data_IF_056963354275
#
_entry.id   IF_056963354275
#
_cell.length_a   1.000
_cell.length_b   1.000
_cell.length_c   1.000
_cell.angle_alpha   90.00
_cell.angle_beta   90.00
_cell.angle_gamma   90.00
#
_symmetry.space_group_name_H-M   'P 1'
#
loop_
_entity.id
_entity.type
_entity.pdbx_description
1 polymer ?
#
# COMPACT_ATOMS: atom_id res chain seq x y z
N UNK A 1 1.43 2.12 -12.78
CA UNK A 1 -0.03 1.92 -11.79
C UNK A 1 0.62 1.40 -10.13
N UNK A 2 1.14 -0.10 -10.34
CA UNK A 2 1.58 -0.48 -9.12
C UNK A 2 2.80 -0.13 -8.27
N UNK A 3 3.39 0.86 -9.18
CA UNK A 3 4.50 1.64 -8.35
C UNK A 3 3.50 2.84 -7.85
N UNK A 4 2.77 3.50 -8.58
CA UNK A 4 1.97 4.64 -8.39
C UNK A 4 0.78 4.66 -7.08
N UNK A 5 0.04 3.04 -7.10
CA UNK A 5 -0.39 3.01 -6.18
C UNK A 5 0.27 2.88 -4.85
N UNK A 6 1.36 1.92 -4.94
CA UNK A 6 1.88 1.67 -3.64
C UNK A 6 2.78 3.05 -3.06
N UNK A 7 2.72 3.81 -3.77
CA UNK A 7 3.50 5.23 -3.62
C UNK A 7 2.26 6.02 -2.58
N UNK A 8 1.01 5.83 -3.09
CA UNK A 8 -0.13 6.59 -2.52
C UNK A 8 -0.39 5.75 -1.27
N UNK A 9 -0.25 4.30 -1.15
CA UNK A 9 -0.41 4.03 0.26
C UNK A 9 0.49 4.23 1.23
N UNK A 10 1.83 4.65 0.66
CA UNK A 10 3.35 4.91 1.46
C UNK A 10 3.05 6.33 2.57
N UNK A 11 2.34 7.07 1.38
CA UNK A 11 2.06 8.29 1.49
C UNK A 11 1.36 8.13 2.53
N UNK A 12 -0.39 7.87 2.59
CA UNK A 12 -1.05 7.25 3.95
C UNK A 12 -0.35 6.86 4.93
N UNK A 13 0.60 5.80 5.00
CA UNK A 13 1.22 5.25 6.08
C UNK A 13 1.99 6.10 6.60
N UNK A 14 2.70 7.05 6.08
CA UNK A 14 3.46 8.11 6.66
C UNK A 14 2.80 9.18 7.46
N UNK A 15 1.41 9.65 6.59
CA UNK A 15 0.48 10.49 7.52
C UNK A 15 0.33 10.06 8.93
N UNK A 16 0.33 8.52 8.70
CA UNK A 16 -0.51 7.92 10.25
C UNK A 16 0.47 7.98 11.19
N UNK A 17 1.73 7.87 10.74
CA UNK A 17 3.01 7.35 11.52
C UNK A 17 3.17 8.88 12.05
N UNK A 18 3.33 9.86 11.09
CA UNK A 18 3.34 11.37 12.31
C UNK A 18 2.75 11.98 12.78
N UNK A 19 1.20 11.19 12.25
CA UNK A 19 0.08 11.90 13.84
C UNK A 19 0.12 11.03 14.82
N UNK A 20 0.71 9.22 14.90
CA UNK A 20 0.23 8.53 15.68
C UNK A 20 2.01 9.40 16.92
N UNK A 21 3.37 9.27 16.02
CA UNK A 21 4.30 9.66 16.95
C UNK A 21 4.16 10.75 17.63
N UNK A 22 3.29 11.77 16.80
CA UNK A 22 2.71 13.40 17.45
C UNK A 22 1.73 12.76 18.79
N UNK A 23 1.07 12.08 18.59
CA UNK A 23 0.26 11.78 19.88
C UNK A 23 0.90 11.26 21.29
N UNK A 24 1.90 10.27 20.80
CA UNK A 24 2.39 9.29 21.86
C UNK A 24 3.36 9.70 22.31
N UNK A 25 4.58 10.88 21.70
CA UNK A 25 5.52 11.69 22.16
C UNK A 25 5.21 12.50 22.79
N UNK A 26 4.24 14.11 22.67
CA UNK A 26 3.84 14.99 23.40
C UNK A 26 4.62 15.91 24.29
N UNK A 27 6.36 15.69 23.61
CA UNK A 27 7.14 16.70 24.12
C UNK A 27 7.47 17.52 22.73
N UNK A 28 7.61 18.94 23.30
CA UNK A 28 8.12 19.95 22.06
C UNK A 28 8.87 20.01 21.23
N UNK A 29 9.11 18.50 20.81
CA UNK A 29 10.24 18.06 19.41
C UNK A 29 9.14 18.25 18.33
N UNK A 30 7.63 18.29 18.60
CA UNK A 30 6.24 18.59 17.29
C UNK A 30 6.18 19.05 16.24
N UNK A 31 7.41 20.18 16.35
CA UNK A 31 7.68 21.19 14.99
C UNK A 31 8.01 20.34 13.92
N UNK A 32 8.58 19.47 13.91
CA UNK A 32 9.21 18.56 12.60
C UNK A 32 8.16 17.40 12.18
N UNK A 33 7.64 17.00 12.96
CA UNK A 33 5.90 16.01 12.23
C UNK A 33 5.24 17.26 11.57
N UNK A 34 4.83 18.31 12.35
CA UNK A 34 3.74 19.52 11.98
C UNK A 34 4.23 19.87 10.21
N UNK A 35 5.48 20.10 10.03
CA UNK A 35 6.69 20.14 8.99
C UNK A 35 6.59 19.18 8.04
N UNK A 36 6.13 17.82 8.46
CA UNK A 36 6.31 16.72 7.42
C UNK A 36 4.75 16.66 7.12
N UNK A 37 4.26 16.53 8.18
CA UNK A 37 2.74 16.62 8.08
C UNK A 37 2.26 17.75 6.75
N UNK A 38 2.25 18.68 7.14
CA UNK A 38 2.46 20.02 6.23
C UNK A 38 2.77 19.46 4.43
N UNK A 39 3.94 19.51 4.71
CA UNK A 39 4.14 18.75 3.28
C UNK A 39 4.15 17.68 2.56
N UNK A 40 3.55 16.63 3.28
CA UNK A 40 2.89 15.55 2.87
C UNK A 40 1.39 15.82 2.37
N UNK A 41 0.73 16.26 3.07
CA UNK A 41 -0.53 16.73 3.11
C UNK A 41 -1.17 16.87 1.58
N UNK A 42 -0.23 17.88 0.72
CA UNK A 42 -0.86 18.39 -1.03
C UNK A 42 -0.41 17.18 -1.48
N UNK A 43 0.77 16.15 -1.43
CA UNK A 43 0.72 14.84 -2.52
C UNK A 43 -0.35 13.56 -1.57
N UNK A 44 -1.05 13.79 -0.69
CA UNK A 44 -1.95 13.28 -0.42
C UNK A 44 -3.35 13.61 -1.06
N UNK A 45 -3.74 14.76 -0.97
CA UNK A 45 -5.06 15.52 -1.36
C UNK A 45 -5.10 15.47 -2.61
N UNK A 46 -3.80 15.68 -3.07
CA UNK A 46 -3.88 16.24 -4.80
C UNK A 46 -3.60 14.92 -5.49
N UNK A 47 -2.81 13.65 -4.99
CA UNK A 47 -2.49 12.34 -5.63
C UNK A 47 -2.89 11.07 -4.87
N UNK A 48 -2.18 10.82 -3.78
CA UNK A 48 -2.20 9.65 -3.13
C UNK A 48 -4.13 9.26 -2.72
N UNK A 49 -4.99 10.01 -2.44
CA UNK A 49 -6.68 10.17 -2.29
C UNK A 49 -7.44 10.08 -3.65
N UNK A 50 -7.02 10.80 -4.52
CA UNK A 50 -7.62 10.79 -5.61
C UNK A 50 -7.38 9.47 -6.44
N UNK A 51 -5.79 8.48 -6.33
CA UNK A 51 -6.25 7.69 -7.31
C UNK A 51 -6.15 6.38 -6.60
N UNK A 52 -6.29 6.20 -4.96
CA UNK A 52 -7.05 5.36 -4.68
C UNK A 52 -8.51 4.84 -4.74
N UNK A 53 -8.93 6.47 -4.51
CA UNK A 53 -10.72 6.53 -4.92
C UNK A 53 -10.95 5.81 -6.00
N UNK A 54 -10.51 6.25 -7.46
CA UNK A 54 -10.12 6.21 -8.48
C UNK A 54 -9.82 5.26 -9.39
N UNK A 55 -9.30 3.86 -8.29
CA UNK A 55 -8.44 3.00 -8.56
C UNK A 55 -9.49 1.86 -9.62
N UNK A 56 -11.07 1.31 -9.48
CA UNK A 56 -11.47 1.11 -10.45
C UNK A 56 -11.93 1.39 -11.53
N UNK A 57 -11.79 2.93 -11.74
CA UNK A 57 -11.94 3.81 -12.80
C UNK A 57 -10.65 3.33 -13.84
N UNK A 58 -9.20 3.64 -13.14
CA UNK A 58 -8.02 3.47 -13.40
C UNK A 58 -7.76 1.79 -14.39
N UNK A 59 -8.11 0.85 -13.13
CA UNK A 59 -8.09 -0.25 -13.98
C UNK A 59 -9.33 -0.80 -14.71
N UNK A 60 -10.13 -0.21 -15.24
CA UNK A 60 -10.86 -0.34 -15.76
C UNK A 60 -10.81 0.00 -17.49
N UNK A 61 -9.77 1.51 -17.29
CA UNK A 61 -9.61 1.92 -18.56
C UNK A 61 -8.02 1.36 -19.17
N UNK A 62 -7.39 0.76 -18.21
CA UNK A 62 -6.47 0.09 -19.00
C UNK A 62 -7.23 -1.23 -19.68
N UNK A 63 -7.86 -2.64 -18.74
CA UNK A 63 -8.89 -3.47 -19.48
C UNK A 63 -8.79 -3.01 -20.80
N UNK A 64 -9.50 -1.93 -21.07
CA UNK A 64 -10.21 -1.41 -22.42
C UNK A 64 -9.08 -1.37 -23.32
N UNK A 65 -8.05 -0.67 -23.00
CA UNK A 65 -6.60 -0.32 -23.74
C UNK A 65 -5.77 -1.65 -23.94
N UNK A 66 -5.74 -2.65 -23.02
CA UNK A 66 -5.12 -3.56 -23.19
C UNK A 66 -6.22 -4.70 -22.85
N UNK A 67 -6.70 -5.92 -23.77
CA UNK A 67 -7.40 -6.47 -23.27
C UNK A 67 -6.57 -8.08 -22.76
N UNK A 68 -5.19 -8.56 -23.16
CA UNK A 68 -4.46 -9.52 -22.47
C UNK A 68 -4.27 -9.29 -21.51
N UNK A 69 -4.36 -8.34 -20.41
CA UNK A 69 -4.55 -7.81 -19.06
C UNK A 69 -5.05 -8.14 -17.98
N UNK A 70 -6.76 -8.41 -19.06
CA UNK A 70 -8.00 -8.18 -18.09
C UNK A 70 -7.98 -9.11 -17.63
N UNK A 71 -7.45 -11.07 -17.48
CA UNK A 71 -7.37 -11.95 -16.93
C UNK A 71 -6.24 -12.09 -16.41
N UNK A 72 -5.06 -11.15 -15.81
CA UNK A 72 -4.22 -11.28 -14.95
C UNK A 72 -4.54 -11.34 -13.41
N UNK A 73 -3.51 -11.87 -12.57
CA UNK A 73 -4.32 -11.71 -11.34
C UNK A 73 -3.92 -11.02 -10.61
N UNK A 74 -3.19 -9.53 -11.42
CA UNK A 74 -3.03 -8.37 -10.65
C UNK A 74 -4.23 -7.86 -11.25
N UNK A 75 -4.96 -7.82 -11.87
CA UNK A 75 -5.68 -7.37 -12.00
C UNK A 75 -7.09 -7.79 -11.78
N UNK A 76 -7.29 -8.57 -11.31
CA UNK A 76 -7.90 -9.30 -10.54
C UNK A 76 -7.46 -9.14 -9.39
N UNK A 77 -6.56 -8.74 -8.35
CA UNK A 77 -6.68 -8.69 -7.55
C UNK A 77 -7.03 -7.25 -7.13
N UNK A 78 -6.20 -5.87 -7.67
CA UNK A 78 -6.55 -4.15 -7.99
C UNK A 78 -8.02 -4.10 -8.29
N UNK A 79 -8.67 -4.98 -8.75
CA UNK A 79 -10.34 -4.64 -8.98
C UNK A 79 -11.06 -5.37 -7.36
N UNK A 80 -10.51 -6.14 -6.51
CA UNK A 80 -11.15 -6.89 -5.41
C UNK A 80 -10.99 -5.58 -4.38
N UNK A 81 -9.58 -4.77 -4.92
CA UNK A 81 -9.35 -3.89 -3.57
C UNK A 81 -10.33 -2.95 -3.94
N UNK A 82 -10.51 -2.38 -5.47
CA UNK A 82 -11.31 -0.98 -5.64
C UNK A 82 -12.74 -1.43 -5.49
N UNK A 83 -13.20 -2.87 -5.65
CA UNK A 83 -14.74 -2.90 -5.26
C UNK A 83 -14.90 -3.21 -3.92
N UNK A 84 -14.18 -2.84 -3.11
CA UNK A 84 -14.11 -3.08 -1.39
C UNK A 84 -15.06 -1.46 -0.93
N UNK A 85 -16.28 -1.92 -0.69
CA UNK A 85 -17.49 -0.60 -0.59
C UNK A 85 -16.79 -0.20 0.75
N UNK A 86 -16.18 -0.95 1.75
CA UNK A 86 -16.35 -0.55 3.01
C UNK A 86 -14.98 0.35 2.81
N UNK A 87 -13.39 0.11 2.41
CA UNK A 87 -12.73 0.87 1.77
C UNK A 87 -13.18 1.79 1.27
N UNK A 88 -14.06 2.16 0.22
CA UNK A 88 -14.09 3.01 -0.39
C UNK A 88 -14.83 4.55 0.35
N UNK A 89 -15.81 3.97 1.11
CA UNK A 89 -16.22 4.40 2.14
C UNK A 89 -15.13 5.47 3.11
N UNK A 90 -14.52 4.19 3.69
CA UNK A 90 -13.95 4.77 4.83
C UNK A 90 -12.57 6.19 3.88
N UNK A 91 -11.96 6.00 2.43
CA UNK A 91 -11.51 6.75 1.90
C UNK A 91 -11.89 7.93 1.77
N UNK A 92 -13.33 7.84 0.99
CA UNK A 92 -13.92 9.44 0.95
C UNK A 92 -14.32 10.38 2.11
N UNK A 93 -13.89 9.47 3.49
CA UNK A 93 -14.48 9.95 4.92
C UNK A 93 -12.86 10.53 4.86
N UNK A 94 -12.30 9.73 4.80
CA UNK A 94 -10.73 10.48 4.91
C UNK A 94 -10.26 11.51 4.58
N UNK A 95 -10.86 11.60 3.26
CA UNK A 95 -10.50 12.56 1.78
C UNK A 95 -11.63 14.32 2.76
N UNK A 96 -12.27 14.02 2.89
CA UNK A 96 -13.13 14.97 3.61
C UNK A 96 -12.25 15.66 5.03
N UNK A 97 -12.01 14.81 5.85
CA UNK A 97 -11.65 15.21 6.92
C UNK A 97 -9.81 15.81 6.81
N UNK A 98 -9.14 15.45 6.33
CA UNK A 98 -7.74 15.88 5.40
C UNK A 98 -7.90 17.44 4.99
N UNK A 99 -9.19 17.60 3.98
CA UNK A 99 -9.15 18.77 3.62
C UNK A 99 -9.67 19.75 4.32
N UNK A 100 -10.29 19.30 5.56
CA UNK A 100 -10.77 20.17 6.36
C UNK A 100 -10.00 20.43 8.03
N UNK A 101 -8.99 19.14 8.20
CA UNK A 101 -8.31 19.35 8.91
C UNK A 101 -7.43 20.58 9.55
N UNK A 102 -7.32 21.53 10.77
CA UNK A 102 -6.32 22.66 10.62
C UNK A 102 -5.06 21.77 11.06
N UNK A 103 -4.84 20.53 11.60
CA UNK A 103 -3.52 19.89 12.07
C UNK A 103 -3.33 20.59 13.39
N UNK A 104 -4.00 20.94 14.22
CA UNK A 104 -3.65 21.59 15.49
C UNK A 104 -4.11 20.45 16.41
N UNK A 105 -3.05 19.63 17.21
CA UNK A 105 -3.44 18.62 18.47
C UNK A 105 -4.04 19.58 19.29
N UNK A 106 -5.00 17.90 19.61
CA UNK A 106 -6.37 17.90 20.44
C UNK A 106 -7.31 18.58 20.04
N UNK A 107 -7.05 18.96 18.90
CA UNK A 107 -8.33 20.24 18.16
C UNK A 107 -9.46 18.86 17.61
N UNK A 108 -10.89 18.81 17.90
CA UNK A 108 -11.45 18.44 17.45
C UNK A 108 -11.74 17.34 16.00
N UNK A 109 -11.18 18.64 14.67
CA UNK A 109 -10.89 17.78 13.34
C UNK A 109 -9.49 17.21 13.64
N UNK A 110 -8.64 17.14 14.40
CA UNK A 110 -7.44 16.29 14.18
C UNK A 110 -7.68 14.93 14.61
N UNK A 111 -8.41 14.85 15.96
CA UNK A 111 -8.44 13.89 16.80
C UNK A 111 -9.62 12.73 15.66
N UNK A 112 -10.64 13.46 15.63
CA UNK A 112 -11.35 12.57 14.18
C UNK A 112 -10.92 12.14 13.31
N UNK A 113 -9.57 12.82 12.16
CA UNK A 113 -9.18 12.63 11.29
C UNK A 113 -7.70 11.82 11.87
N UNK A 114 -7.11 11.70 13.13
CA UNK A 114 -6.12 10.22 13.76
C UNK A 114 -7.33 9.23 13.74
N UNK A 115 -8.45 9.31 14.60
CA UNK A 115 -9.50 8.34 14.33
C UNK A 115 -9.41 7.27 13.46
N UNK A 116 -9.85 8.43 12.61
CA UNK A 116 -10.09 7.42 10.78
C UNK A 116 -9.18 7.17 9.99
N UNK A 117 -7.86 7.43 10.45
CA UNK A 117 -6.46 7.09 10.01
C UNK A 117 -6.37 6.03 10.63
N UNK A 118 -6.07 5.59 12.09
CA UNK A 118 -6.36 4.51 13.01
C UNK A 118 -7.21 3.43 12.06
N UNK A 119 -8.39 3.11 11.91
CA UNK A 119 -9.51 3.29 11.09
C UNK A 119 -9.03 2.42 10.22
N UNK A 120 -8.76 3.09 8.86
CA UNK A 120 -7.98 3.01 7.78
C UNK A 120 -6.64 1.90 7.78
N UNK A 121 -5.93 2.26 9.01
CA UNK A 121 -4.47 1.46 8.83
C UNK A 121 -4.81 0.23 9.58
N UNK A 122 -5.28 -0.09 10.37
CA UNK A 122 -5.89 -1.10 11.24
C UNK A 122 -6.76 -1.98 10.89
N UNK A 123 -7.75 -1.59 10.64
CA UNK A 123 -9.26 -2.22 10.00
C UNK A 123 -9.18 -2.60 8.98
N UNK A 124 -8.51 -2.00 8.23
CA UNK A 124 -8.47 -2.41 6.93
C UNK A 124 -7.01 -2.84 6.13
N UNK A 125 -6.32 -3.19 6.93
CA UNK A 125 -4.96 -3.94 6.66
C UNK A 125 -4.16 -2.97 5.74
N UNK A 126 -4.13 -1.60 5.81
CA UNK A 126 -3.46 -0.68 4.20
C UNK A 126 -2.12 -1.02 4.51
N UNK A 127 -1.17 -1.31 5.46
CA UNK A 127 0.32 -1.59 5.38
C UNK A 127 0.15 -2.87 4.69
N UNK A 128 -0.90 -4.02 5.12
CA UNK A 128 -0.75 -5.54 4.36
C UNK A 128 -0.70 -5.04 2.83
N UNK A 129 -2.08 -4.69 2.31
CA UNK A 129 -2.42 -4.21 0.93
C UNK A 129 -0.80 -3.37 0.36
N UNK A 130 -0.65 -2.66 0.78
CA UNK A 130 1.30 -1.90 0.41
C UNK A 130 2.36 -3.18 0.16
N UNK A 131 2.21 -3.63 0.43
CA UNK A 131 3.37 -4.97 1.15
C UNK A 131 3.04 -5.94 -0.26
N UNK A 132 1.89 -5.87 -0.85
CA UNK A 132 1.18 -7.02 -1.36
C UNK A 132 1.26 -6.46 -2.93
N UNK A 133 1.05 -4.95 -3.43
CA UNK A 133 0.84 -4.11 -4.11
C UNK A 133 3.10 -4.15 -4.61
N UNK A 134 3.54 -3.84 -3.64
CA UNK A 134 4.82 -3.78 -3.70
C UNK A 134 5.98 -4.95 -4.12
N UNK A 135 5.68 -6.10 -3.68
CA UNK A 135 5.79 -7.73 -4.11
C UNK A 135 5.48 -7.40 -5.84
N UNK A 136 4.46 -7.46 -6.26
CA UNK A 136 3.68 -7.33 -7.65
C UNK A 136 4.56 -6.75 -8.46
N UNK A 137 4.93 -5.41 -8.25
CA UNK A 137 5.88 -4.31 -8.76
C UNK A 137 7.32 -5.11 -8.89
N UNK A 138 7.75 -5.76 -7.96
CA UNK A 138 8.87 -6.25 -8.25
C UNK A 138 9.11 -7.21 -8.87
N UNK A 139 7.96 -8.53 -8.72
CA UNK A 139 7.81 -9.60 -9.92
C UNK A 139 7.37 -8.58 -11.02
N UNK A 140 6.90 -7.93 -11.33
CA UNK A 140 6.70 -7.25 -12.80
C UNK A 140 7.98 -6.81 -13.41
N UNK A 141 8.63 -6.43 -12.86
CA UNK A 141 10.54 -5.87 -13.39
C UNK A 141 10.94 -7.35 -13.80
N UNK A 142 10.72 -8.18 -13.69
CA UNK A 142 11.38 -9.50 -14.14
C UNK A 142 12.70 -9.85 -13.09
N UNK A 143 12.25 -9.78 -11.55
CA UNK A 143 13.46 -10.43 -10.95
C UNK A 143 13.05 -11.71 -10.85
N UNK A 144 14.08 -12.46 -10.59
CA UNK A 144 13.68 -14.21 -10.29
C UNK A 144 12.92 -14.22 -8.55
N UNK A 145 11.55 -14.58 -8.92
CA UNK A 145 11.00 -15.25 -7.99
C UNK A 145 11.38 -15.43 -6.59
N UNK A 146 12.43 -15.96 -6.65
CA UNK A 146 13.42 -16.90 -5.30
C UNK A 146 13.72 -15.68 -5.00
N UNK A 147 14.71 -14.49 -5.58
CA UNK A 147 15.77 -13.75 -5.04
C UNK A 147 14.26 -12.77 -4.32
N UNK A 148 13.11 -12.51 -4.81
CA UNK A 148 12.31 -11.72 -4.16
C UNK A 148 11.76 -12.50 -3.13
N UNK A 149 11.41 -13.01 -2.95
CA UNK A 149 10.74 -14.06 -1.93
C UNK A 149 12.11 -14.53 -0.30
N UNK A 150 13.36 -14.43 -0.81
CA UNK A 150 13.99 -14.49 0.00
C UNK A 150 14.58 -13.11 0.65
N UNK A 151 14.72 -11.91 -0.42
CA UNK A 151 14.66 -10.67 0.00
C UNK A 151 13.93 -10.04 1.06
N UNK A 152 12.34 -10.60 0.70
CA UNK A 152 11.40 -10.66 1.85
C UNK A 152 10.97 -11.47 3.22
N UNK A 153 11.94 -12.97 2.96
CA UNK A 153 11.95 -13.74 4.06
C UNK A 153 13.62 -12.88 4.86
N UNK A 154 14.21 -12.31 4.03
CA UNK A 154 15.86 -12.16 4.42
C UNK A 154 15.43 -10.85 5.28
N UNK A 155 15.13 -10.05 5.33
CA UNK A 155 14.65 -8.58 6.25
C UNK A 155 14.19 -8.68 7.18
N UNK A 156 13.55 -9.80 7.26
CA UNK A 156 12.92 -10.43 8.70
C UNK A 156 14.03 -10.10 10.04
N UNK A 157 15.08 -10.47 9.47
CA UNK A 157 16.21 -11.63 10.54
C UNK A 157 16.88 -10.35 10.85
N UNK A 158 16.95 -9.27 10.36
CA UNK A 158 18.67 -8.64 10.34
C UNK A 158 17.99 -6.74 10.50
N UNK A 159 17.41 -6.79 11.68
CA UNK A 159 17.48 -5.42 12.69
C UNK A 159 17.37 -5.80 14.45
N UNK A 160 18.33 -5.99 15.16
CA UNK A 160 18.69 -5.57 16.10
C UNK A 160 18.44 -4.15 16.89
N UNK A 161 18.01 -3.03 16.16
CA UNK A 161 18.45 -1.50 16.14
C UNK A 161 17.44 0.09 15.58
N UNK A 162 16.35 -1.57 14.62
CA UNK A 162 15.18 -0.52 13.94
C UNK A 162 14.14 -0.82 14.59
N UNK A 163 13.37 0.38 15.48
CA UNK A 163 12.31 0.05 15.22
C UNK A 163 10.98 0.02 14.38
N UNK A 164 10.78 -1.01 13.66
CA UNK A 164 9.52 -1.54 12.71
C UNK A 164 9.67 -1.82 11.80
N UNK A 165 9.74 -2.85 11.05
CA UNK A 165 9.11 -3.62 10.24
C UNK A 165 9.34 -4.78 10.41
N UNK A 166 8.14 -5.55 11.01
CA UNK A 166 8.11 -6.99 11.40
C UNK A 166 7.20 -7.58 10.17
N UNK A 167 7.93 -8.29 9.43
CA UNK A 167 7.57 -9.06 8.02
C UNK A 167 6.66 -9.81 9.15
N UNK A 168 4.91 -10.01 8.84
CA UNK A 168 4.52 -11.31 8.73
C UNK A 168 4.83 -12.36 8.06
N UNK A 169 4.65 -13.25 8.65
CA UNK A 169 4.92 -14.46 7.95
C UNK A 169 3.22 -14.66 7.10
N UNK A 170 2.91 -13.65 5.78
CA UNK A 170 1.39 -13.94 5.06
C UNK A 170 2.07 -14.88 3.96
N UNK A 171 2.61 -16.20 4.22
CA UNK A 171 3.31 -17.35 3.68
C UNK A 171 1.27 -18.06 2.99
N UNK A 172 0.40 -17.62 3.65
CA UNK A 172 -0.57 -17.91 2.64
C UNK A 172 -0.66 -17.25 1.68
N UNK A 173 -0.55 -15.74 1.41
CA UNK A 173 -0.81 -15.20 0.57
C UNK A 173 0.10 -15.37 -0.81
N UNK A 174 1.77 -16.12 -0.56
CA UNK A 174 2.31 -16.37 -1.51
C UNK A 174 1.49 -18.12 -1.96
N UNK A 175 1.28 -18.80 -1.34
CA UNK A 175 0.24 -19.94 -1.48
C UNK A 175 -0.61 -19.41 -2.15
N UNK A 176 -1.68 -18.80 -2.34
CA UNK A 176 -2.52 -18.27 -3.43
C UNK A 176 -2.14 -17.94 -4.53
N UNK A 177 -0.82 -17.45 -4.70
CA UNK A 177 -0.87 -16.75 -5.69
C UNK A 177 0.29 -17.69 -6.90
N UNK A 178 0.82 -18.68 -6.07
CA UNK A 178 1.71 -19.42 -6.46
C UNK A 178 0.77 -20.66 -7.07
N UNK A 179 -0.50 -20.59 -6.19
CA UNK A 179 -1.52 -22.24 -6.87
C UNK A 179 -2.34 -21.75 -8.03
N UNK A 180 -2.71 -19.97 -8.56
CA UNK A 180 -2.76 -19.76 -9.21
C UNK A 180 -2.73 -20.37 -10.47
N UNK A 181 -2.85 -21.37 -11.37
CA UNK A 181 -2.36 -21.80 -12.29
C UNK A 181 -1.99 -21.16 -13.54
N UNK A 182 -2.90 -19.85 -13.83
CA UNK A 182 -2.21 -18.68 -14.76
C UNK A 182 -1.34 -17.71 -14.78
N UNK A 183 -1.17 -17.05 -13.22
CA UNK A 183 -0.02 -16.56 -12.95
C UNK A 183 1.47 -17.68 -12.74
N UNK A 184 1.48 -18.42 -12.36
CA UNK A 184 1.87 -19.97 -12.20
C UNK A 184 2.79 -19.84 -13.63
N UNK A 185 1.55 -19.93 -15.24
CA UNK A 185 2.05 -20.24 -16.13
C UNK A 185 2.89 -18.92 -16.65
N UNK A 186 2.50 -17.87 -16.41
CA UNK A 186 2.72 -16.70 -17.21
C UNK A 186 4.05 -16.46 -16.57
N UNK A 187 4.26 -15.97 -14.80
CA UNK A 187 5.27 -15.30 -14.46
C UNK A 187 6.60 -16.13 -13.71
N UNK A 188 5.84 -17.79 -13.12
CA UNK A 188 6.76 -18.45 -12.28
C UNK A 188 7.21 -19.07 -13.44
N UNK A 189 6.62 -19.85 -14.40
CA UNK A 189 7.06 -20.63 -15.30
C UNK A 189 8.11 -20.12 -16.26
N UNK A 190 7.66 -19.31 -16.61
CA UNK A 190 9.04 -18.57 -17.49
C UNK A 190 10.23 -17.90 -16.42
N UNK A 191 9.90 -17.54 -15.47
CA UNK A 191 11.09 -16.84 -14.84
C UNK A 191 11.98 -18.47 -14.34
N UNK A 192 11.81 -19.31 -14.44
CA UNK A 192 11.94 -20.85 -14.24
C UNK A 192 12.88 -20.85 -15.58
N UNK A 193 11.99 -21.11 -16.35
CA UNK A 193 12.64 -21.35 -17.55
C UNK A 193 13.70 -20.23 -18.20
N UNK A 194 13.64 -19.10 -17.79
CA UNK A 194 15.06 -17.98 -18.37
C UNK A 194 16.07 -18.76 -16.98
N UNK A 195 16.61 -19.15 -16.04
CA UNK A 195 17.41 -19.35 -15.45
C UNK A 195 18.09 -21.06 -15.86
N UNK A 196 17.27 -21.68 -16.39
CA UNK A 196 17.37 -22.86 -17.21
C UNK A 196 17.96 -22.83 -18.46
N UNK A 197 18.24 -21.86 -19.23
CA UNK A 197 18.68 -21.65 -20.18
C UNK A 197 20.86 -21.63 -19.75
N UNK A 198 21.54 -22.22 -20.60
CA UNK A 198 22.84 -22.05 -20.61
C UNK A 198 23.26 -20.98 -21.34
#
# INVERSE_FOLDING_TARGET
>A
MLREISRALCNLQALYEYMLDWQENNDYQCDDNINHIKKLRPEIVRFALPLLNNLECLVNTMKEKDSTIRNSTIIKFLLSIAKNNELRKELEILSNLIGNCDYTPDSANYNELCSQLNKVMTDLELPNLEHKICFLELLSKKMDFAIIKAGYVTFIEKDDNSSHMEFYEDVWFFYDIVHDTNFRQVFINEAINEIGKP
#
